data_IF_043032124881
#
_entry.id   IF_043032124881
#
_cell.length_a   1.000
_cell.length_b   1.000
_cell.length_c   1.000
_cell.angle_alpha   90.00
_cell.angle_beta   90.00
_cell.angle_gamma   90.00
#
_symmetry.space_group_name_H-M   'P 1'
#
loop_
_entity.id
_entity.type
_entity.pdbx_description
1 polymer ?
#
# COMPACT_ATOMS: atom_id res chain seq x y z
N UNK A 1 -20.31 -78.29 13.34
CA UNK A 1 -20.83 -77.57 12.27
C UNK A 1 -20.78 -75.59 12.05
N UNK A 2 -19.64 -74.98 12.67
CA UNK A 2 -19.51 -73.76 12.50
C UNK A 2 -19.42 -72.76 11.03
N UNK A 3 -20.30 -72.54 11.17
CA UNK A 3 -20.89 -71.08 10.07
C UNK A 3 -19.68 -69.96 9.93
N UNK A 4 -18.63 -69.87 9.38
CA UNK A 4 -17.98 -68.77 9.48
C UNK A 4 -18.86 -67.41 8.31
N UNK A 5 -18.97 -66.29 9.04
CA UNK A 5 -19.46 -65.16 8.34
C UNK A 5 -18.26 -64.09 8.14
N UNK A 6 -18.16 -64.21 6.67
CA UNK A 6 -17.26 -63.27 5.99
C UNK A 6 -17.46 -62.18 5.92
N UNK A 7 -17.50 -60.89 6.50
CA UNK A 7 -18.01 -59.63 6.92
C UNK A 7 -17.04 -59.12 5.92
N UNK A 8 -17.43 -58.49 4.26
CA UNK A 8 -16.64 -57.87 3.94
C UNK A 8 -16.93 -56.22 3.63
N UNK A 9 -16.16 -56.19 4.10
CA UNK A 9 -15.96 -54.38 4.70
C UNK A 9 -15.75 -53.51 3.04
N UNK A 10 -16.40 -53.23 2.87
CA UNK A 10 -16.49 -52.18 1.04
C UNK A 10 -15.76 -51.09 1.95
N UNK A 11 -14.09 -51.09 1.86
CA UNK A 11 -13.73 -49.32 2.18
C UNK A 11 -14.31 -48.60 0.62
N UNK A 12 -15.51 -47.48 1.09
CA UNK A 12 -15.62 -46.48 0.03
C UNK A 12 -14.58 -45.54 0.52
N UNK A 13 -13.69 -45.45 -0.37
CA UNK A 13 -12.81 -44.05 -0.53
C UNK A 13 -13.42 -43.12 -1.32
N UNK A 14 -13.67 -41.98 -0.33
CA UNK A 14 -14.58 -40.92 -0.96
C UNK A 14 -13.57 -39.92 -1.23
N UNK A 15 -12.91 -40.44 -2.50
CA UNK A 15 -12.09 -39.17 -3.09
C UNK A 15 -13.07 -37.83 -3.17
N UNK A 16 -12.62 -37.23 -2.18
CA UNK A 16 -13.13 -35.61 -2.12
C UNK A 16 -12.51 -34.96 -3.18
N UNK A 17 -13.42 -35.01 -4.48
CA UNK A 17 -12.71 -33.89 -5.12
C UNK A 17 -12.11 -32.98 -5.09
N UNK A 18 -10.87 -32.61 -5.19
CA UNK A 18 -10.80 -30.92 -4.65
C UNK A 18 -11.70 -30.17 -5.46
N UNK A 19 -12.27 -29.10 -4.39
CA UNK A 19 -12.79 -28.01 -5.09
C UNK A 19 -11.94 -27.08 -6.08
N UNK A 20 -13.20 -26.86 -6.88
CA UNK A 20 -12.48 -25.66 -7.84
C UNK A 20 -11.81 -24.67 -7.12
N UNK A 21 -11.03 -24.02 -7.40
CA UNK A 21 -10.66 -22.52 -6.71
C UNK A 21 -9.92 -21.75 -7.69
N UNK A 22 -9.75 -20.55 -8.12
CA UNK A 22 -8.65 -19.14 -8.34
C UNK A 22 -8.09 -20.02 -8.99
N UNK A 23 -6.95 -20.85 -8.09
CA UNK A 23 -5.54 -21.37 -8.80
C UNK A 23 -5.71 -22.48 -9.32
N UNK A 24 -6.82 -22.87 -9.87
CA UNK A 24 -6.97 -23.75 -10.94
C UNK A 24 -7.25 -23.33 -12.03
N UNK A 25 -7.23 -21.99 -12.27
CA UNK A 25 -6.97 -20.93 -13.67
C UNK A 25 -5.51 -20.84 -13.79
N UNK A 26 -5.71 -20.76 -15.66
CA UNK A 26 -3.96 -20.34 -15.89
C UNK A 26 -4.47 -19.68 -16.88
N UNK A 27 -3.92 -17.96 -16.82
CA UNK A 27 -4.47 -16.85 -17.77
C UNK A 27 -2.94 -16.42 -18.59
N UNK A 28 -3.12 -15.60 -19.75
CA UNK A 28 -1.91 -14.83 -20.38
C UNK A 28 -1.83 -13.16 -19.98
N UNK A 29 -0.34 -13.69 -19.35
CA UNK A 29 0.08 -11.84 -19.05
C UNK A 29 0.12 -11.16 -20.60
N UNK A 30 0.45 -9.88 -20.26
CA UNK A 30 0.37 -8.26 -21.48
C UNK A 30 1.60 -9.17 -22.19
N UNK A 31 2.23 -9.85 -21.96
CA UNK A 31 3.63 -10.37 -23.08
C UNK A 31 3.46 -12.02 -23.94
N UNK A 32 2.40 -12.62 -23.64
CA UNK A 32 1.50 -13.71 -24.19
C UNK A 32 2.03 -14.95 -23.64
N UNK A 33 2.64 -14.75 -22.16
CA UNK A 33 2.99 -15.96 -21.60
C UNK A 33 2.13 -16.28 -20.47
N UNK A 34 2.05 -17.59 -20.36
CA UNK A 34 0.67 -18.65 -19.95
C UNK A 34 1.71 -18.47 -18.27
N UNK A 35 0.59 -17.90 -17.35
CA UNK A 35 0.51 -17.61 -15.82
C UNK A 35 0.07 -18.89 -15.42
N UNK A 36 0.37 -19.50 -14.05
CA UNK A 36 -0.65 -20.23 -13.41
C UNK A 36 -1.07 -19.99 -12.21
N UNK A 37 -2.19 -19.45 -12.40
CA UNK A 37 -2.93 -18.36 -10.92
C UNK A 37 -2.69 -19.42 -9.40
N UNK A 38 -2.13 -20.46 -9.73
CA UNK A 38 -1.08 -20.86 -8.40
C UNK A 38 0.38 -20.22 -7.87
N UNK A 39 0.50 -19.84 -8.81
CA UNK A 39 1.72 -18.90 -8.45
C UNK A 39 1.76 -17.79 -7.31
N UNK A 40 0.08 -17.64 -7.58
CA UNK A 40 -0.43 -16.81 -6.36
C UNK A 40 -0.92 -17.40 -5.09
N UNK A 41 -1.01 -18.72 -5.07
CA UNK A 41 -1.20 -19.61 -3.44
C UNK A 41 -0.50 -18.61 -2.53
N UNK A 42 -1.31 -18.28 -1.31
CA UNK A 42 -0.97 -17.51 -0.20
C UNK A 42 -1.51 -15.79 -0.07
N UNK A 43 -1.88 -15.64 -0.98
CA UNK A 43 -1.84 -14.33 -1.46
C UNK A 43 -3.50 -13.94 -1.40
N UNK A 44 -3.84 -12.56 -1.01
CA UNK A 44 -5.20 -12.55 -1.55
C UNK A 44 -5.38 -11.57 -2.53
N UNK A 45 -6.15 -12.01 -3.07
CA UNK A 45 -6.25 -11.31 -4.57
C UNK A 45 -7.81 -10.23 -5.07
N UNK A 46 -7.28 -9.32 -5.71
CA UNK A 46 -7.99 -8.15 -6.34
C UNK A 46 -8.12 -8.55 -7.47
N UNK A 47 -9.15 -9.24 -8.50
CA UNK A 47 -9.02 -9.84 -9.48
C UNK A 47 -9.90 -8.93 -10.13
N UNK A 48 -9.90 -8.20 -11.32
CA UNK A 48 -10.70 -7.26 -12.26
C UNK A 48 -10.61 -7.22 -13.37
N UNK A 49 -11.88 -6.41 -14.14
CA UNK A 49 -12.22 -6.37 -15.20
C UNK A 49 -11.92 -4.85 -15.84
N UNK A 50 -11.06 -4.40 -16.58
CA UNK A 50 -10.77 -2.93 -16.43
C UNK A 50 -11.05 -2.36 -17.67
N UNK A 51 -10.72 -0.87 -18.23
CA UNK A 51 -10.71 -0.41 -19.23
C UNK A 51 -10.45 1.12 -19.18
N UNK A 52 -9.66 1.46 -20.50
CA UNK A 52 -9.12 3.06 -20.37
C UNK A 52 -9.64 4.54 -20.60
N UNK A 53 -10.96 3.97 -21.42
CA UNK A 53 -11.55 4.51 -21.24
C UNK A 53 -12.96 4.79 -21.29
N UNK A 54 -13.25 4.70 -19.84
CA UNK A 54 -14.21 4.12 -19.17
C UNK A 54 -14.60 5.42 -17.95
N UNK A 55 -16.08 5.86 -17.95
CA UNK A 55 -16.41 6.62 -16.24
C UNK A 55 -15.28 6.15 -14.91
N UNK A 56 -15.25 5.02 -14.81
CA UNK A 56 -14.38 4.67 -14.07
C UNK A 56 -13.02 4.12 -13.73
N UNK A 57 -12.48 4.55 -15.22
CA UNK A 57 -11.01 4.98 -15.68
C UNK A 57 -9.92 5.00 -13.92
N UNK A 58 -10.25 6.60 -13.43
CA UNK A 58 -9.69 7.05 -12.34
C UNK A 58 -9.79 6.07 -10.76
N UNK A 59 -10.75 5.33 -10.60
CA UNK A 59 -10.36 4.07 -9.92
C UNK A 59 -9.07 3.23 -9.82
N UNK A 60 -8.04 3.53 -11.06
CA UNK A 60 -7.13 2.80 -11.26
C UNK A 60 -5.90 3.70 -10.11
N UNK A 61 -6.02 4.66 -9.47
CA UNK A 61 -5.46 5.67 -8.59
C UNK A 61 -5.95 5.16 -7.50
N UNK A 62 -7.43 4.73 -7.15
CA UNK A 62 -7.16 4.06 -5.60
C UNK A 62 -6.83 2.69 -5.64
N UNK A 63 -6.88 2.01 -6.52
CA UNK A 63 -6.70 0.49 -6.37
C UNK A 63 -5.01 0.25 -6.66
N UNK A 64 -4.09 1.52 -6.99
CA UNK A 64 -2.66 1.56 -6.98
C UNK A 64 -2.44 1.96 -5.29
N UNK A 65 -3.21 2.84 -4.67
CA UNK A 65 -2.91 3.31 -3.44
C UNK A 65 -3.26 2.02 -2.69
N UNK A 66 -4.26 1.86 -2.75
CA UNK A 66 -4.90 0.09 -2.02
C UNK A 66 -3.59 -1.13 -2.03
N UNK A 67 -2.78 -0.70 -3.25
CA UNK A 67 -1.84 -2.16 -3.55
C UNK A 67 -0.71 -1.62 -3.11
N UNK A 68 -0.01 -0.56 -2.63
CA UNK A 68 1.15 -0.09 -2.76
C UNK A 68 0.78 -0.20 -0.99
N UNK A 69 -0.38 -0.16 -0.30
CA UNK A 69 -0.13 -0.28 1.38
C UNK A 69 -0.38 -1.67 1.30
N UNK A 70 -0.35 -2.86 0.65
CA UNK A 70 -1.56 -4.38 1.35
C UNK A 70 -0.21 -5.07 0.37
N UNK A 71 0.70 -4.64 -0.49
CA UNK A 71 1.58 -5.37 -1.30
C UNK A 71 2.10 -6.51 -0.49
N UNK A 72 3.01 -5.77 0.46
CA UNK A 72 4.08 -6.36 1.25
C UNK A 72 3.17 -7.26 2.24
N UNK A 73 1.90 -7.11 2.59
CA UNK A 73 1.17 -8.19 3.59
C UNK A 73 0.99 -9.32 2.81
N UNK A 74 0.77 -9.31 1.40
CA UNK A 74 0.59 -10.62 0.79
C UNK A 74 -0.92 -10.10 0.08
N UNK A 75 -0.87 -9.02 -0.18
CA UNK A 75 -1.56 -8.55 -1.27
C UNK A 75 -1.23 -8.42 -2.91
N UNK A 76 -2.24 -8.85 -3.81
CA UNK A 76 -2.67 -8.87 -5.12
C UNK A 76 -3.08 -8.34 -5.87
N UNK A 77 -3.27 -7.56 -6.92
CA UNK A 77 -4.10 -7.03 -8.16
C UNK A 77 -3.73 -8.14 -9.54
N UNK A 78 -5.14 -8.14 -10.09
CA UNK A 78 -4.81 -9.17 -10.94
C UNK A 78 -5.71 -8.36 -12.02
N UNK A 79 -5.49 -7.45 -12.81
CA UNK A 79 -5.71 -6.50 -13.88
C UNK A 79 -6.21 -7.28 -15.48
N UNK A 80 -7.72 -7.27 -15.74
CA UNK A 80 -7.51 -7.70 -17.13
C UNK A 80 -8.84 -6.76 -18.16
N UNK A 81 -7.99 -6.30 -19.11
CA UNK A 81 -8.99 -5.47 -19.47
C UNK A 81 -9.84 -6.06 -20.62
N UNK A 82 -10.99 -5.55 -20.38
CA UNK A 82 -12.48 -6.53 -21.07
C UNK A 82 -12.68 -5.16 -21.87
N UNK A 83 -12.77 -5.26 -23.26
CA UNK A 83 -13.23 -4.28 -24.76
C UNK A 83 -15.09 -4.61 -24.45
N UNK A 84 -15.93 -5.54 -23.79
CA UNK A 84 -17.24 -5.67 -24.20
C UNK A 84 -17.73 -4.67 -23.60
N UNK A 85 -17.73 -3.67 -22.81
CA UNK A 85 -18.77 -2.68 -22.50
C UNK A 85 -18.25 -1.38 -23.15
N UNK A 86 -19.14 -1.09 -24.16
CA UNK A 86 -19.03 0.44 -25.07
C UNK A 86 -17.74 0.21 -25.45
N UNK A 87 -16.92 -0.92 -26.03
CA UNK A 87 -15.57 -0.71 -26.35
C UNK A 87 -14.29 0.45 -26.09
N UNK A 88 -14.55 0.23 -24.40
CA UNK A 88 -14.01 1.26 -23.66
C UNK A 88 -12.75 1.05 -23.31
N UNK A 89 -12.46 -0.09 -24.23
CA UNK A 89 -10.94 -0.99 -23.70
C UNK A 89 -10.16 -1.19 -25.09
N UNK A 90 -9.73 -0.02 -26.06
CA UNK A 90 -9.17 0.02 -27.20
C UNK A 90 -8.10 -0.19 -27.36
N UNK A 91 -7.24 -0.71 -28.31
CA UNK A 91 -6.22 -1.06 -28.84
C UNK A 91 -5.57 -2.23 -28.38
N UNK A 92 -4.04 -2.55 -28.25
CA UNK A 92 -3.49 -3.77 -27.59
C UNK A 92 -3.21 -3.16 -26.43
N UNK A 93 -2.35 -4.95 -25.97
CA UNK A 93 -2.60 -4.96 -24.44
C UNK A 93 -1.38 -4.19 -24.08
N UNK A 94 -0.46 -4.16 -24.85
CA UNK A 94 0.84 -3.14 -24.00
C UNK A 94 0.47 -1.74 -24.42
N UNK A 95 -0.60 -1.31 -25.67
CA UNK A 95 -0.90 0.14 -25.43
C UNK A 95 -1.84 0.72 -23.95
N UNK A 96 -2.38 -0.47 -23.28
CA UNK A 96 -3.61 -0.20 -22.33
C UNK A 96 -2.46 -0.24 -21.09
N UNK A 97 -1.04 -1.39 -21.28
CA UNK A 97 0.20 -0.84 -20.32
C UNK A 97 0.31 0.45 -20.31
N UNK A 98 0.82 0.75 -21.47
CA UNK A 98 1.44 2.30 -20.97
C UNK A 98 0.82 3.15 -20.89
N UNK A 99 -0.65 3.10 -21.34
CA UNK A 99 -1.80 3.93 -20.80
C UNK A 99 -1.67 3.87 -19.51
N UNK A 100 -1.64 3.08 -18.59
CA UNK A 100 -2.15 2.99 -16.94
C UNK A 100 -0.94 3.26 -16.40
N UNK A 101 0.67 2.74 -17.12
CA UNK A 101 1.64 2.87 -16.39
C UNK A 101 1.86 4.91 -16.32
N UNK A 102 1.36 5.48 -17.52
CA UNK A 102 1.84 6.48 -17.95
C UNK A 102 0.69 7.67 -16.89
N UNK A 103 -0.75 7.32 -16.90
CA UNK A 103 -1.41 8.31 -15.90
C UNK A 103 -1.60 7.65 -14.69
N UNK A 104 -1.25 6.59 -14.34
CA UNK A 104 -1.89 6.23 -12.64
C UNK A 104 -0.21 5.57 -11.74
N UNK A 105 0.50 5.05 -12.71
CA UNK A 105 1.71 4.45 -12.63
C UNK A 105 1.72 3.35 -11.76
N UNK A 106 0.68 2.36 -12.45
CA UNK A 106 0.03 1.44 -12.60
C UNK A 106 1.71 0.02 -12.16
N UNK A 107 1.76 -0.54 -11.01
CA UNK A 107 2.18 -1.23 -10.35
C UNK A 107 2.11 -3.09 -10.21
N UNK A 108 1.05 -3.24 -10.37
CA UNK A 108 0.43 -4.49 -10.29
C UNK A 108 0.13 -5.15 -11.91
N UNK A 109 0.42 -6.24 -11.60
CA UNK A 109 0.26 -7.02 -12.71
C UNK A 109 -1.34 -6.68 -13.81
N UNK A 110 -0.76 -6.82 -14.86
CA UNK A 110 -1.85 -6.66 -15.95
C UNK A 110 -1.59 -7.58 -16.85
N UNK A 111 -2.56 -8.57 -17.08
CA UNK A 111 -3.51 -9.67 -18.13
C UNK A 111 -3.92 -9.00 -19.78
N UNK A 112 -3.37 -10.15 -20.44
CA UNK A 112 -3.97 -10.16 -22.02
C UNK A 112 -5.71 -9.65 -21.66
N UNK A 113 -5.95 -9.28 -23.02
CA UNK A 113 -7.51 -8.35 -23.01
C UNK A 113 -8.24 -9.88 -22.89
N UNK A 114 -9.12 -9.98 -22.08
CA UNK A 114 -10.38 -10.95 -22.46
C UNK A 114 -12.06 -10.39 -22.48
N UNK A 115 -12.27 -11.47 -22.93
CA UNK A 115 -13.96 -11.41 -22.45
C UNK A 115 -14.51 -11.85 -21.49
N UNK A 116 -15.54 -11.46 -20.33
CA UNK A 116 -15.86 -11.74 -19.62
C UNK A 116 -17.36 -12.08 -19.22
N UNK A 117 -17.84 -12.24 -20.42
CA UNK A 117 -19.28 -12.42 -20.92
C UNK A 117 -19.54 -13.43 -22.12
N UNK A 118 -20.45 -14.02 -22.33
CA UNK A 118 -20.75 -14.56 -23.67
C UNK A 118 -20.15 -16.10 -23.58
N UNK A 119 -20.07 -16.59 -24.89
CA UNK A 119 -19.55 -18.06 -25.06
C UNK A 119 -18.21 -18.25 -25.32
N UNK A 120 -17.53 -17.68 -25.44
CA UNK A 120 -16.14 -16.35 -25.15
C UNK A 120 -15.52 -16.27 -24.15
N UNK A 121 -16.42 -16.35 -22.89
CA UNK A 121 -15.90 -16.05 -21.61
C UNK A 121 -14.37 -16.23 -21.08
N UNK A 122 -13.56 -15.83 -21.21
CA UNK A 122 -12.96 -16.28 -19.93
C UNK A 122 -13.22 -17.72 -18.66
N UNK A 123 -12.63 -18.97 -18.85
CA UNK A 123 -13.01 -19.77 -17.88
C UNK A 123 -12.69 -19.12 -16.46
N UNK A 124 -11.80 -18.25 -16.12
CA UNK A 124 -11.43 -17.78 -14.86
C UNK A 124 -12.89 -16.75 -14.19
N UNK A 125 -13.13 -15.68 -15.64
CA UNK A 125 -14.50 -15.04 -15.64
C UNK A 125 -15.74 -15.90 -15.09
N UNK A 126 -15.73 -16.87 -16.02
CA UNK A 126 -17.31 -18.02 -15.55
C UNK A 126 -17.05 -18.38 -14.49
N UNK A 127 -15.94 -18.80 -13.61
CA UNK A 127 -15.74 -19.27 -12.50
C UNK A 127 -15.94 -18.26 -11.15
N UNK A 128 -15.49 -17.51 -11.37
CA UNK A 128 -15.63 -16.26 -10.37
C UNK A 128 -17.25 -15.48 -10.50
N UNK A 129 -17.94 -15.22 -12.05
CA UNK A 129 -19.47 -15.37 -11.40
C UNK A 129 -20.25 -16.08 -11.32
N UNK A 130 -19.78 -17.74 -10.87
CA UNK A 130 -20.84 -18.92 -10.51
C UNK A 130 -20.48 -18.18 -8.79
N UNK A 131 -19.48 -18.38 -8.76
CA UNK A 131 -19.35 -18.40 -6.90
C UNK A 131 -19.98 -17.01 -6.62
N UNK A 132 -19.68 -15.86 -7.25
CA UNK A 132 -20.70 -14.68 -6.84
C UNK A 132 -21.37 -14.18 -7.85
N UNK A 133 -22.48 -14.06 -7.84
CA UNK A 133 -23.36 -13.30 -9.06
C UNK A 133 -23.26 -11.76 -8.44
N UNK A 134 -24.49 -10.99 -9.71
CA UNK A 134 -24.75 -9.75 -9.34
C UNK A 134 -25.56 -8.88 -8.46
N UNK A 135 -24.80 -8.26 -7.33
CA UNK A 135 -25.48 -8.46 -6.21
C UNK A 135 -26.05 -6.52 -6.25
N UNK A 136 -26.64 -5.89 -7.65
CA UNK A 136 -26.80 -4.67 -7.84
C UNK A 136 -25.87 -3.65 -7.43
N UNK A 137 -26.13 -2.58 -8.48
CA UNK A 137 -25.15 -1.20 -8.33
C UNK A 137 -25.74 -0.18 -6.58
N UNK A 138 -24.80 0.01 -6.17
CA UNK A 138 -25.30 1.59 -5.43
C UNK A 138 -26.39 2.37 -6.16
N UNK A 139 -27.56 2.19 -5.52
CA UNK A 139 -28.87 3.02 -5.58
C UNK A 139 -28.54 4.46 -4.98
N UNK A 140 -27.70 4.45 -4.53
CA UNK A 140 -27.52 6.25 -3.87
C UNK A 140 -26.41 6.99 -4.68
N UNK A 141 -25.62 5.96 -5.83
CA UNK A 141 -24.92 6.52 -6.54
C UNK A 141 -25.51 7.38 -8.04
N UNK A 142 -25.24 8.34 -8.48
CA UNK A 142 -25.53 8.79 -9.59
C UNK A 142 -25.28 7.79 -11.11
N UNK A 143 -24.20 7.27 -10.86
CA UNK A 143 -23.49 6.33 -11.99
C UNK A 143 -24.18 4.86 -11.67
N UNK A 144 -24.56 4.23 -11.05
CA UNK A 144 -24.85 2.92 -10.25
C UNK A 144 -26.60 3.26 -10.93
N UNK A 145 -27.50 4.32 -10.14
CA UNK A 145 -28.64 4.67 -11.25
C UNK A 145 -28.51 4.81 -12.52
N UNK A 146 -27.93 5.65 -13.16
CA UNK A 146 -27.58 5.55 -14.70
C UNK A 146 -27.34 4.53 -15.42
N UNK A 147 -26.29 3.66 -14.69
CA UNK A 147 -26.37 1.99 -15.50
C UNK A 147 -27.19 1.23 -15.33
N UNK A 148 -28.07 1.05 -14.10
CA UNK A 148 -29.06 0.56 -13.91
C UNK A 148 -29.89 0.96 -14.94
N UNK A 149 -30.47 1.79 -15.01
CA UNK A 149 -31.51 2.57 -16.46
C UNK A 149 -30.83 2.39 -17.53
N UNK A 150 -29.89 1.85 -17.71
CA UNK A 150 -29.47 2.15 -19.01
C UNK A 150 -29.64 0.21 -19.42
N UNK A 151 -29.37 -0.08 -18.28
CA UNK A 151 -29.57 -1.82 -18.74
C UNK A 151 -30.81 -2.53 -18.63
N UNK A 152 -31.71 -1.69 -18.15
CA UNK A 152 -32.74 -2.11 -17.35
C UNK A 152 -33.97 -1.85 -19.26
N UNK A 153 -33.42 -0.36 -19.59
CA UNK A 153 -33.98 -0.21 -21.05
C UNK A 153 -33.32 -1.68 -21.87
N UNK A 154 -32.33 -1.90 -21.88
CA UNK A 154 -32.04 -2.92 -23.29
C UNK A 154 -32.32 -3.87 -22.44
N UNK A 155 -32.49 -4.63 -21.79
CA UNK A 155 -33.11 -5.80 -20.69
C UNK A 155 -33.80 -5.88 -19.37
N UNK A 156 -34.75 -6.16 -19.12
CA UNK A 156 -35.72 -5.53 -17.55
C UNK A 156 -35.25 -6.45 -16.58
N UNK A 157 -34.78 -7.93 -17.15
CA UNK A 157 -34.01 -8.83 -16.75
C UNK A 157 -32.50 -8.75 -16.11
N UNK A 158 -31.76 -7.95 -16.43
CA UNK A 158 -30.31 -7.62 -16.34
C UNK A 158 -30.22 -8.54 -15.43
N UNK A 159 -31.11 -8.19 -14.07
CA UNK A 159 -30.19 -8.09 -12.47
C UNK A 159 -30.51 -9.71 -12.35
N UNK A 160 -31.03 -10.48 -13.13
CA UNK A 160 -31.16 -12.27 -12.92
C UNK A 160 -30.19 -12.60 -13.24
N UNK A 161 -29.12 -12.35 -14.27
CA UNK A 161 -27.96 -12.76 -14.55
C UNK A 161 -27.06 -12.51 -13.65
N UNK A 162 -25.92 -13.86 -13.64
CA UNK A 162 -24.83 -13.48 -12.44
C UNK A 162 -23.60 -12.47 -13.41
N UNK A 163 -24.00 -12.45 -15.05
CA UNK A 163 -22.99 -11.21 -15.72
C UNK A 163 -22.56 -10.27 -15.01
N UNK A 164 -21.00 -10.12 -15.46
CA UNK A 164 -20.71 -8.65 -15.23
C UNK A 164 -21.15 -7.77 -16.07
N UNK A 165 -21.45 -6.67 -15.04
CA UNK A 165 -22.51 -5.72 -15.75
C UNK A 165 -21.74 -4.32 -16.61
N UNK A 166 -20.76 -4.00 -15.80
CA UNK A 166 -19.87 -2.90 -16.52
C UNK A 166 -17.81 -3.28 -15.79
N UNK A 167 -17.65 -2.50 -16.67
CA UNK A 167 -16.15 -2.29 -16.42
C UNK A 167 -15.98 -2.58 -14.99
N UNK A 168 -14.64 -2.24 -14.19
CA UNK A 168 -14.57 -1.88 -12.96
C UNK A 168 -15.19 -3.20 -11.72
N UNK A 169 -15.60 -4.04 -12.66
CA UNK A 169 -16.57 -5.26 -11.30
C UNK A 169 -15.13 -5.95 -10.77
N UNK A 170 -14.43 -5.72 -9.46
CA UNK A 170 -13.75 -6.48 -8.62
C UNK A 170 -14.60 -7.81 -8.08
N UNK A 171 -13.79 -8.94 -7.86
CA UNK A 171 -13.85 -9.90 -7.10
C UNK A 171 -12.64 -10.49 -6.02
N UNK A 172 -12.83 -10.53 -5.16
CA UNK A 172 -11.88 -10.55 -3.59
C UNK A 172 -11.34 -12.38 -3.68
N UNK A 173 -10.35 -12.82 -3.55
CA UNK A 173 -9.95 -13.79 -3.36
C UNK A 173 -9.27 -14.06 -2.26
N UNK A 174 -9.59 -15.04 -1.36
CA UNK A 174 -8.49 -15.43 0.10
C UNK A 174 -7.46 -16.02 -0.67
N UNK A 175 -6.11 -16.27 0.02
CA UNK A 175 -5.11 -16.48 0.00
C UNK A 175 -5.55 -18.41 -0.41
N UNK A 176 -6.46 -19.09 0.24
CA UNK A 176 -6.61 -20.30 -0.43
C UNK A 176 -7.26 -20.54 -2.01
N UNK A 177 -7.06 -19.34 -2.64
CA UNK A 177 -8.29 -19.35 -3.63
C UNK A 177 -9.46 -19.54 -3.63
N UNK A 178 -10.25 -18.82 -2.64
CA UNK A 178 -11.77 -19.09 -2.68
C UNK A 178 -12.18 -17.46 -2.41
N UNK A 179 -13.46 -17.54 -3.10
CA UNK A 179 -13.95 -15.97 -4.00
C UNK A 179 -15.03 -15.86 -2.99
N UNK A 180 -14.37 -14.85 -2.17
CA UNK A 180 -14.74 -14.20 -0.89
C UNK A 180 -16.16 -13.33 -1.25
N UNK A 181 -15.84 -12.18 -2.02
CA UNK A 181 -16.53 -11.28 -2.37
C UNK A 181 -16.89 -10.49 -3.75
N UNK A 182 -17.77 -9.97 -4.51
CA UNK A 182 -17.72 -9.28 -5.80
C UNK A 182 -18.38 -8.10 -5.06
N UNK A 183 -17.33 -6.82 -5.98
CA UNK A 183 -17.82 -5.77 -6.04
C UNK A 183 -18.22 -5.14 -7.61
N UNK A 184 -19.00 -4.37 -7.09
CA UNK A 184 -19.84 -3.55 -8.39
C UNK A 184 -19.02 -2.68 -8.57
N UNK A 185 -18.97 -1.92 -9.88
CA UNK A 185 -17.91 -0.71 -10.55
C UNK A 185 -18.63 0.92 -9.10
N UNK A 186 -19.22 0.46 -8.62
CA UNK A 186 -20.20 1.65 -8.21
C UNK A 186 -20.10 1.65 -6.40
N UNK A 187 -19.65 -0.16 -6.21
CA UNK A 187 -19.35 0.51 -4.83
C UNK A 187 -17.69 1.41 -4.55
N UNK A 188 -17.88 1.65 -3.55
CA UNK A 188 -17.24 3.05 -2.88
C UNK A 188 -15.30 2.20 -2.61
N UNK A 189 -14.57 2.57 -2.90
CA UNK A 189 -13.27 2.12 -2.87
C UNK A 189 -13.09 1.69 -1.52
N UNK A 190 -13.04 2.50 -0.51
CA UNK A 190 -13.44 1.93 1.24
C UNK A 190 -13.68 0.80 1.62
N UNK A 191 -14.88 0.34 1.01
CA UNK A 191 -16.18 -0.69 1.22
C UNK A 191 -14.99 -1.84 0.59
N UNK A 192 -13.87 -1.93 -0.86
CA UNK A 192 -13.39 -2.84 -1.32
C UNK A 192 -12.32 -3.12 -0.45
N UNK A 193 -11.28 -2.04 0.34
CA UNK A 193 -10.31 -1.70 0.65
C UNK A 193 -10.49 -2.72 2.39
N UNK A 194 -11.61 -2.20 3.20
CA UNK A 194 -12.28 -3.23 4.06
C UNK A 194 -12.66 -4.35 3.80
N UNK A 195 -13.00 -4.78 2.47
CA UNK A 195 -12.96 -6.21 2.76
C UNK A 195 -11.57 -7.16 2.33
N UNK A 196 -10.54 -6.19 1.75
CA UNK A 196 -8.92 -7.01 1.80
C UNK A 196 -8.48 -6.93 3.03
N UNK A 197 -8.22 -5.68 3.84
CA UNK A 197 -8.18 -5.66 5.50
C UNK A 197 -8.51 -6.82 5.95
N UNK A 198 -9.83 -7.73 6.03
CA UNK A 198 -10.30 -8.32 6.96
C UNK A 198 -9.95 -9.91 6.10
N UNK A 199 -9.95 -10.09 4.86
CA UNK A 199 -9.09 -11.26 3.98
C UNK A 199 -7.51 -11.33 4.63
N UNK A 200 -7.05 -10.26 4.40
CA UNK A 200 -5.61 -10.29 5.45
C UNK A 200 -5.51 -10.43 6.71
N UNK A 201 -6.36 -10.74 7.62
CA UNK A 201 -6.33 -10.18 8.86
C UNK A 201 -5.61 -8.68 9.23
N UNK A 202 -6.31 -8.03 8.65
CA UNK A 202 -5.37 -6.78 9.28
C UNK A 202 -6.34 -5.41 9.47
N UNK A 203 -5.60 -4.52 9.93
CA UNK A 203 -6.44 -3.25 9.62
C UNK A 203 -5.83 -2.21 9.45
N UNK A 204 -6.02 -0.62 9.51
CA UNK A 204 -5.15 -0.02 9.04
C UNK A 204 -3.68 0.38 10.22
N UNK A 205 -3.93 0.09 11.27
CA UNK A 205 -3.08 0.57 12.15
C UNK A 205 -1.48 -0.42 12.05
N UNK A 206 -2.06 -1.49 12.12
CA UNK A 206 -1.11 -2.80 11.41
C UNK A 206 -0.88 -2.70 10.22
N UNK A 207 -1.53 -2.23 9.09
CA UNK A 207 -0.95 -2.25 7.62
C UNK A 207 -0.03 -1.05 7.68
N UNK A 208 -0.32 0.22 8.38
CA UNK A 208 1.12 0.92 8.15
C UNK A 208 2.08 0.92 8.74
N UNK A 209 1.89 0.12 10.42
CA UNK A 209 3.61 -0.45 10.73
C UNK A 209 3.68 -0.92 9.61
N UNK A 210 3.30 -1.77 9.04
CA UNK A 210 4.28 -3.24 8.50
C UNK A 210 4.23 -2.59 7.05
N UNK A 211 3.80 -1.66 6.18
CA UNK A 211 4.28 -1.24 5.51
C UNK A 211 5.07 0.14 5.05
N UNK A 212 5.51 0.64 6.35
CA UNK A 212 6.09 2.41 6.63
C UNK A 212 7.64 1.97 5.93
N UNK A 213 8.31 2.54 5.21
CA UNK A 213 9.50 2.37 4.78
C UNK A 213 10.41 4.00 5.28
N UNK A 214 11.87 3.62 5.33
CA UNK A 214 12.95 4.66 5.70
C UNK A 214 12.98 4.99 4.08
N UNK A 215 12.00 6.46 3.74
CA UNK A 215 12.77 6.84 2.47
C UNK A 215 13.85 8.10 2.73
N UNK A 216 14.61 8.11 1.29
CA UNK A 216 15.71 8.57 1.41
C UNK A 216 15.87 9.31 -0.05
N UNK A 217 14.44 9.28 -0.82
CA UNK A 217 14.68 9.93 -2.06
C UNK A 217 13.17 10.85 -1.63
N UNK A 218 13.18 12.78 -2.18
CA UNK A 218 12.14 12.88 -1.61
C UNK A 218 11.48 14.34 -3.02
N UNK A 219 10.35 14.34 -3.21
CA UNK A 219 9.99 15.48 -4.25
C UNK A 219 10.80 16.31 -3.65
N UNK A 220 10.95 18.04 -4.20
CA UNK A 220 11.24 19.28 -3.90
C UNK A 220 10.23 19.95 -3.40
N UNK A 221 8.65 19.55 -3.20
CA UNK A 221 7.76 19.77 -2.76
C UNK A 221 7.71 19.89 -1.38
N UNK A 222 7.49 21.24 -0.66
CA UNK A 222 7.55 21.51 0.77
C UNK A 222 6.05 20.65 1.44
N UNK A 223 6.59 20.00 2.33
CA UNK A 223 5.29 19.99 3.11
C UNK A 223 4.29 20.84 4.00
N UNK A 224 3.01 21.09 3.76
CA UNK A 224 2.37 21.70 4.21
C UNK A 224 2.25 21.51 5.97
N UNK A 225 2.12 22.99 6.21
CA UNK A 225 2.21 23.44 7.79
C UNK A 225 1.35 22.34 9.03
N UNK A 226 0.17 22.02 8.32
CA UNK A 226 -1.00 21.29 9.06
C UNK A 226 -0.97 20.17 8.73
N UNK A 227 0.08 19.36 7.61
CA UNK A 227 0.50 18.09 8.16
C UNK A 227 1.62 18.23 8.81
N UNK A 228 2.33 18.96 8.69
CA UNK A 228 3.87 18.66 10.12
C UNK A 228 3.29 19.08 11.59
N UNK A 229 2.56 20.02 11.51
CA UNK A 229 1.99 19.94 13.22
C UNK A 229 1.07 18.77 12.97
N UNK A 230 0.42 17.83 12.59
CA UNK A 230 -0.41 16.89 13.01
C UNK A 230 0.75 15.57 13.21
N UNK A 231 1.71 15.81 12.42
CA UNK A 231 2.40 14.48 12.67
C UNK A 231 3.68 15.18 14.10
N UNK A 232 3.98 15.87 14.30
CA UNK A 232 4.43 16.47 15.55
C UNK A 232 3.41 15.92 16.59
N UNK A 233 2.31 16.48 16.75
CA UNK A 233 0.81 16.10 17.62
C UNK A 233 0.84 14.85 18.04
N UNK A 234 0.88 14.02 16.93
CA UNK A 234 0.98 12.31 16.90
C UNK A 234 2.00 12.12 17.75
N UNK A 235 3.26 12.82 17.36
CA UNK A 235 4.77 12.15 18.29
C UNK A 235 4.47 12.89 19.82
N UNK A 236 4.31 14.01 20.37
CA UNK A 236 3.80 14.11 21.68
C UNK A 236 2.73 13.26 22.57
N UNK A 237 1.88 12.70 21.85
CA UNK A 237 0.62 11.63 21.94
C UNK A 237 1.48 10.26 22.33
N UNK A 238 2.76 10.23 22.43
CA UNK A 238 3.63 9.19 22.95
C UNK A 238 3.52 9.04 24.44
N UNK A 239 3.54 7.50 25.01
CA UNK A 239 3.98 7.66 26.69
C UNK A 239 5.21 7.77 26.81
N UNK A 240 5.09 8.37 27.73
CA UNK A 240 6.53 8.22 28.74
C UNK A 240 6.22 8.20 30.21
N UNK A 241 7.48 7.32 30.42
CA UNK A 241 7.52 6.76 32.08
C UNK A 241 7.18 8.49 33.05
N UNK A 242 6.07 7.51 33.93
CA UNK A 242 5.58 9.25 34.68
C UNK A 242 5.27 9.55 34.08
N UNK A 243 4.62 9.92 32.66
CA UNK A 243 4.35 11.59 31.59
C UNK A 243 4.88 12.32 32.18
N UNK A 244 6.38 11.63 32.10
CA UNK A 244 7.44 13.28 32.02
C UNK A 244 7.67 13.63 31.12
N UNK A 245 7.64 13.20 29.90
CA UNK A 245 7.34 13.95 28.06
C UNK A 245 9.00 14.61 28.40
N UNK A 246 10.19 13.90 28.62
CA UNK A 246 11.65 13.98 27.96
C UNK A 246 12.28 14.39 26.98
N UNK A 247 11.64 15.06 26.44
CA UNK A 247 11.79 15.64 24.76
C UNK A 247 11.13 17.06 24.54
N UNK A 248 11.92 17.66 23.72
CA UNK A 248 11.66 18.34 22.86
C UNK A 248 11.50 18.67 21.26
N UNK A 249 10.91 19.44 20.65
CA UNK A 249 10.63 18.71 18.99
C UNK A 249 10.35 20.65 18.87
N UNK A 250 11.18 20.01 17.34
CA UNK A 250 11.36 21.67 16.45
C UNK A 250 11.28 20.88 15.10
N UNK A 251 10.02 21.56 14.98
CA UNK A 251 9.80 21.47 13.19
C UNK A 251 10.38 22.88 12.46
N UNK A 252 11.55 22.26 11.43
CA UNK A 252 12.11 22.83 10.43
C UNK A 252 11.89 23.03 9.44
N UNK A 253 10.90 24.10 8.85
CA UNK A 253 10.20 24.65 7.82
C UNK A 253 11.12 25.68 6.71
N UNK A 254 11.97 25.91 7.44
CA UNK A 254 12.90 27.04 6.64
C UNK A 254 13.70 26.76 5.53
N UNK A 255 13.69 26.59 4.96
CA UNK A 255 14.75 26.38 3.31
C UNK A 255 15.73 27.03 3.91
N UNK A 256 15.67 28.56 4.14
CA UNK A 256 17.45 29.33 4.43
C UNK A 256 18.22 28.28 5.63
N UNK A 257 17.36 28.37 6.83
CA UNK A 257 17.95 27.23 8.09
C UNK A 257 18.67 25.97 7.30
N UNK A 258 17.90 25.04 6.47
CA UNK A 258 18.57 23.77 6.06
C UNK A 258 19.27 24.03 5.07
N UNK A 259 19.50 25.23 4.49
CA UNK A 259 20.64 25.11 3.29
C UNK A 259 21.67 26.20 3.96
N UNK A 260 21.50 27.12 4.99
CA UNK A 260 22.37 27.39 5.86
C UNK A 260 23.43 26.34 6.70
N UNK A 261 22.97 25.67 7.21
CA UNK A 261 23.46 24.39 7.66
C UNK A 261 24.35 23.63 7.18
N UNK A 262 23.76 22.74 6.16
CA UNK A 262 23.87 22.49 5.03
C UNK A 262 25.58 22.94 4.27
N UNK A 263 25.33 24.73 4.53
CA UNK A 263 26.99 24.81 3.86
C UNK A 263 27.79 24.67 4.50
N UNK A 264 27.78 24.31 5.85
CA UNK A 264 28.65 24.35 6.95
C UNK A 264 29.03 22.93 6.65
N UNK A 265 28.43 21.90 6.72
CA UNK A 265 28.28 20.38 6.09
C UNK A 265 29.29 20.50 5.10
N UNK A 266 29.00 21.02 4.17
CA UNK A 266 29.51 20.67 2.55
C UNK A 266 31.38 21.26 2.53
N UNK A 267 31.41 22.59 3.49
CA UNK A 267 32.90 22.40 3.65
C UNK A 267 33.50 21.42 4.42
N UNK A 268 33.00 21.20 5.80
CA UNK A 268 33.83 20.11 6.42
C UNK A 268 33.95 18.77 5.79
N UNK A 269 32.91 18.76 4.56
CA UNK A 269 32.66 17.21 4.03
C UNK A 269 33.01 17.10 2.82
N UNK A 270 33.66 17.86 2.12
CA UNK A 270 33.94 18.33 0.37
C UNK A 270 33.78 17.25 -0.61
N UNK A 271 34.74 16.38 0.28
CA UNK A 271 35.38 14.59 -0.86
C UNK A 271 34.15 14.08 -0.50
N UNK A 272 33.47 13.95 0.75
CA UNK A 272 32.03 12.80 0.01
C UNK A 272 30.77 13.43 -0.20
N UNK A 273 30.95 14.92 0.01
CA UNK A 273 29.79 15.51 -1.00
C UNK A 273 30.14 15.64 -2.60
N UNK A 274 31.75 16.12 -2.80
CA UNK A 274 31.87 15.94 -4.25
C UNK A 274 31.72 14.68 -5.03
N UNK A 275 31.73 13.81 -4.47
CA UNK A 275 30.85 11.91 -4.73
C UNK A 275 29.58 11.49 -4.74
N UNK A 276 29.00 12.79 -4.44
CA UNK A 276 26.74 12.66 -4.75
C UNK A 276 26.54 13.80 -5.49
N UNK A 277 26.18 13.61 -6.87
CA UNK A 277 25.80 14.52 -7.99
C UNK A 277 24.44 15.06 -7.77
N UNK A 278 23.83 14.20 -6.78
CA UNK A 278 22.38 14.69 -6.75
C UNK A 278 22.39 15.22 -5.08
N UNK A 279 23.46 15.41 -4.53
CA UNK A 279 23.21 16.00 -3.26
C UNK A 279 23.00 17.65 -2.96
N UNK A 280 21.99 17.65 -2.25
CA UNK A 280 21.21 19.48 -2.42
C UNK A 280 21.44 19.48 -0.95
N UNK A 281 21.36 18.93 -0.03
CA UNK A 281 21.41 19.26 1.53
C UNK A 281 21.97 17.91 2.35
N UNK A 282 22.17 18.06 3.69
CA UNK A 282 22.59 16.97 4.31
C UNK A 282 21.31 16.08 4.97
N UNK A 283 20.52 16.40 4.51
CA UNK A 283 19.24 15.57 5.53
C UNK A 283 18.52 14.71 4.32
N UNK A 284 19.21 13.93 3.37
CA UNK A 284 18.84 13.38 2.49
C UNK A 284 18.08 14.02 1.27
N UNK A 285 18.36 15.25 1.19
CA UNK A 285 17.66 16.18 0.53
C UNK A 285 15.96 16.23 0.34
N UNK A 286 15.63 16.31 1.47
CA UNK A 286 14.07 16.17 2.10
C UNK A 286 14.05 17.51 2.74
N UNK A 287 12.84 18.27 2.03
CA UNK A 287 12.44 19.39 1.86
C UNK A 287 12.10 20.40 3.53
N UNK A 288 11.87 18.93 4.65
CA UNK A 288 11.76 19.31 5.29
C UNK A 288 12.76 18.56 7.00
N UNK A 289 12.41 18.71 8.21
CA UNK A 289 13.09 18.07 8.92
C UNK A 289 12.32 18.18 10.26
N UNK A 290 12.12 17.08 11.54
CA UNK A 290 11.79 17.04 12.63
C UNK A 290 13.24 17.10 13.43
N UNK A 291 13.85 18.17 14.49
CA UNK A 291 14.79 17.57 15.19
C UNK A 291 14.21 17.43 16.62
N UNK A 292 14.60 16.33 17.05
CA UNK A 292 13.87 15.76 18.77
C UNK A 292 15.33 15.72 19.43
N UNK A 293 14.83 16.66 20.89
CA UNK A 293 16.23 16.91 21.80
C UNK A 293 15.70 16.14 22.89
N UNK A 294 16.66 15.47 23.68
CA UNK A 294 16.21 15.16 24.84
C UNK A 294 17.15 15.59 26.05
N UNK A 295 17.03 15.48 27.60
CA UNK A 295 17.67 15.44 28.41
C UNK A 295 19.09 14.16 28.15
N UNK A 296 20.35 15.22 28.42
CA UNK A 296 21.88 14.18 28.18
C UNK A 296 21.65 13.13 28.88
N UNK A 297 21.59 12.53 28.06
CA UNK A 297 22.27 10.90 28.78
C UNK A 297 20.81 10.20 28.97
N UNK A 298 19.56 11.00 28.49
CA UNK A 298 18.39 10.12 28.95
C UNK A 298 17.37 10.31 28.29
N UNK A 299 15.84 9.61 28.56
CA UNK A 299 14.73 10.17 27.33
C UNK A 299 14.90 9.48 26.29
N UNK A 300 16.07 8.66 26.01
CA UNK A 300 16.21 8.22 24.59
C UNK A 300 14.87 6.91 23.99
N UNK A 301 14.42 6.32 25.22
CA UNK A 301 13.29 5.50 24.74
C UNK A 301 12.05 5.89 24.88
N UNK A 302 12.14 6.89 25.48
CA UNK A 302 10.56 7.95 25.30
C UNK A 302 10.77 8.47 23.54
N UNK A 303 11.39 9.28 23.65
CA UNK A 303 12.23 9.73 22.47
C UNK A 303 11.81 9.10 21.43
N UNK A 304 12.13 7.61 20.97
CA UNK A 304 12.22 6.43 20.26
C UNK A 304 10.55 6.48 20.12
N UNK A 305 10.04 6.22 20.83
CA UNK A 305 8.81 6.03 20.99
C UNK A 305 7.53 6.99 20.15
N UNK A 306 7.94 8.46 20.63
CA UNK A 306 7.33 9.69 20.10
C UNK A 306 7.75 9.25 18.41
N UNK A 307 8.80 8.97 18.44
CA UNK A 307 9.77 8.43 16.76
C UNK A 307 8.83 7.95 16.20
N UNK A 308 8.44 6.51 16.42
CA UNK A 308 7.84 6.00 15.72
C UNK A 308 6.16 6.63 15.54
N UNK A 309 5.41 7.08 16.48
CA UNK A 309 4.15 7.76 16.26
C UNK A 309 4.14 8.72 14.92
N UNK A 310 5.25 9.88 15.07
CA UNK A 310 5.65 10.63 14.17
C UNK A 310 5.79 9.51 12.30
N UNK A 311 6.49 8.92 12.58
CA UNK A 311 6.84 8.26 11.49
C UNK A 311 5.51 7.30 11.22
N UNK A 312 4.71 6.82 11.82
CA UNK A 312 2.95 6.49 11.08
C UNK A 312 2.27 7.34 11.00
N UNK A 313 2.64 8.67 11.57
CA UNK A 313 1.10 9.71 11.00
C UNK A 313 1.73 9.95 9.84
N UNK A 314 2.99 10.62 9.29
CA UNK A 314 3.46 10.97 8.30
C UNK A 314 3.17 9.67 7.26
N UNK A 315 3.31 8.56 7.47
CA UNK A 315 2.98 7.97 6.37
C UNK A 315 1.65 7.86 5.93
N UNK A 316 0.79 8.05 7.16
CA UNK A 316 -0.51 8.03 6.74
C UNK A 316 -1.29 9.14 5.91
N UNK A 317 -0.54 10.06 6.40
CA UNK A 317 -0.69 11.40 5.06
C UNK A 317 -0.02 11.61 4.27
N UNK A 318 0.46 10.26 3.46
CA UNK A 318 1.49 10.44 2.52
C UNK A 318 2.79 10.39 2.42
N UNK A 319 3.23 11.09 3.36
CA UNK A 319 4.40 11.65 3.86
C UNK A 319 5.71 10.49 3.52
N UNK A 320 6.88 10.55 3.01
CA UNK A 320 7.74 9.57 3.61
C UNK A 320 8.68 10.55 5.01
N UNK A 321 9.57 9.72 5.43
CA UNK A 321 10.26 9.84 6.90
C UNK A 321 11.93 9.10 6.38
N UNK A 322 12.73 9.64 7.45
CA UNK A 322 14.37 8.96 7.50
C UNK A 322 14.33 9.04 8.54
N UNK A 323 14.64 8.28 9.80
CA UNK A 323 15.70 8.88 10.87
C UNK A 323 17.77 8.82 10.39
N UNK A 324 17.72 10.00 10.99
CA UNK A 324 18.88 10.19 10.66
C UNK A 324 19.73 10.53 11.62
N UNK A 325 21.03 10.09 11.47
CA UNK A 325 22.39 9.45 12.58
C UNK A 325 23.35 10.61 12.01
N UNK A 326 23.75 10.93 11.15
CA UNK A 326 24.78 11.23 10.89
C UNK A 326 24.83 13.23 10.66
N UNK A 327 24.15 13.39 10.62
CA UNK A 327 23.76 14.98 10.92
C UNK A 327 23.91 15.24 12.59
N UNK A 328 23.27 14.45 13.37
CA UNK A 328 23.00 14.19 14.71
C UNK A 328 24.36 14.62 14.60
N UNK A 329 25.44 13.53 14.71
CA UNK A 329 26.64 13.79 15.39
C UNK A 329 27.14 14.76 14.60
N UNK A 330 27.24 15.26 13.36
CA UNK A 330 28.08 16.69 13.04
C UNK A 330 27.15 17.64 13.79
N UNK A 331 25.99 17.78 14.24
CA UNK A 331 25.51 19.17 13.93
C UNK A 331 25.61 19.39 15.69
N UNK A 332 25.94 17.87 16.78
CA UNK A 332 26.62 18.14 18.04
C UNK A 332 27.79 18.24 18.09
N UNK A 333 28.99 17.94 16.88
CA UNK A 333 30.41 18.43 17.38
C UNK A 333 31.03 19.13 16.37
N UNK A 334 30.27 20.22 15.44
CA UNK A 334 30.50 21.20 14.90
C UNK A 334 30.49 21.87 15.10
N UNK A 335 32.07 22.99 15.56
CA UNK A 335 30.86 24.64 16.44
C UNK A 335 31.10 25.33 15.34
N UNK A 336 31.23 25.58 14.35
CA UNK A 336 30.67 26.60 13.03
C UNK A 336 28.80 26.12 12.70
N UNK A 337 28.15 24.65 13.37
CA UNK A 337 27.14 24.93 13.57
C UNK A 337 26.30 25.55 14.73
N UNK A 338 27.13 26.01 15.38
CA UNK A 338 26.12 26.91 16.96
C UNK A 338 25.36 27.33 16.51
N UNK A 339 25.60 28.67 16.17
CA UNK A 339 24.71 29.97 15.46
C UNK A 339 23.09 28.88 15.23
N UNK A 340 23.00 28.02 14.12
CA UNK A 340 21.86 27.39 13.85
C UNK A 340 21.40 25.98 15.09
N UNK A 341 22.00 25.35 15.71
CA UNK A 341 21.02 25.12 16.83
C UNK A 341 20.88 26.29 17.57
N UNK A 342 21.43 26.98 18.49
CA UNK A 342 20.80 28.38 19.02
C UNK A 342 19.51 29.04 18.54
N UNK A 343 19.21 28.77 17.32
CA UNK A 343 17.89 29.22 16.18
C UNK A 343 17.11 28.41 16.60
N UNK A 344 17.45 26.74 17.02
CA UNK A 344 16.49 25.94 17.35
C UNK A 344 15.94 26.06 18.77
N UNK A 345 16.38 27.24 19.85
CA UNK A 345 15.75 27.37 20.88
C UNK A 345 16.02 26.03 21.81
N UNK A 346 16.91 24.82 21.79
CA UNK A 346 16.85 23.44 22.17
C UNK A 346 17.05 24.11 23.81
N UNK A 347 16.31 23.44 24.97
CA UNK A 347 16.64 24.06 26.23
C UNK A 347 18.29 23.07 26.76
N UNK A 348 18.23 24.07 27.83
CA UNK A 348 19.70 23.82 28.59
C UNK A 348 19.71 22.50 28.75
N UNK A 349 20.65 22.16 28.46
CA UNK A 349 20.81 20.64 29.11
C UNK A 349 20.68 19.49 27.98
N UNK A 350 20.02 19.72 27.62
CA UNK A 350 19.09 18.86 26.13
C UNK A 350 20.71 18.46 25.01
N UNK A 351 20.42 17.95 24.45
CA UNK A 351 21.23 17.51 23.12
C UNK A 351 20.11 16.56 22.33
N UNK A 352 20.66 16.98 20.82
CA UNK A 352 20.09 16.04 19.70
C UNK A 352 20.17 14.58 19.89
N UNK A 353 18.34 14.31 20.18
CA UNK A 353 18.69 12.51 20.35
C UNK A 353 19.05 12.02 18.45
N UNK A 354 18.17 12.91 17.67
CA UNK A 354 17.95 12.17 16.41
C UNK A 354 17.16 13.27 15.71
N UNK A 355 16.98 13.23 14.08
CA UNK A 355 16.71 14.08 13.30
C UNK A 355 15.75 13.30 12.28
N UNK A 356 14.60 13.42 12.06
CA UNK A 356 13.53 13.13 10.82
C UNK A 356 13.72 14.12 9.61
N UNK A 357 14.08 12.84 8.97
CA UNK A 357 14.33 13.77 7.10
C UNK A 357 12.43 13.75 7.05
N UNK A 358 12.29 14.57 6.79
CA UNK A 358 10.20 14.04 6.11
C UNK A 358 9.98 15.10 4.82
N UNK A 359 9.27 14.39 4.40
CA UNK A 359 8.70 14.98 2.66
C UNK A 359 7.88 14.38 1.86
N UNK A 360 7.35 14.79 1.05
CA UNK A 360 6.66 13.47 -0.33
C UNK A 360 7.72 12.54 -0.86
N UNK A 361 7.26 11.26 -0.94
CA UNK A 361 8.45 10.30 -1.07
C UNK A 361 8.50 10.19 -2.73
N UNK A 362 9.72 10.43 -3.43
CA UNK A 362 10.05 9.79 -4.74
C UNK A 362 10.59 8.76 -4.74
N UNK A 363 10.60 7.94 -3.88
CA UNK A 363 10.82 6.26 -3.85
C UNK A 363 9.78 5.71 -2.78
N UNK A 364 9.94 4.05 -3.65
CA UNK A 364 9.17 3.08 -2.56
C UNK A 364 10.24 2.09 -2.33
N UNK A 365 10.73 2.16 -1.10
CA UNK A 365 11.63 1.15 -1.17
C UNK A 365 10.87 -0.43 -0.54
N UNK A 366 11.39 -1.30 -1.41
CA UNK A 366 11.14 -2.72 -0.83
C UNK A 366 11.27 -3.16 0.95
N UNK A 367 10.23 -4.11 1.17
CA UNK A 367 10.58 -4.74 2.49
C UNK A 367 11.74 -4.75 2.87
N UNK A 368 12.56 -4.80 3.70
CA UNK A 368 13.99 -5.80 4.10
C UNK A 368 13.39 -6.90 4.83
N UNK A 369 13.88 -8.21 4.78
CA UNK A 369 13.96 -8.97 5.32
C UNK A 369 13.87 -8.81 7.16
N UNK A 370 13.39 -9.49 8.04
CA UNK A 370 13.11 -9.37 9.23
C UNK A 370 13.41 -10.37 9.82
N UNK A 371 14.71 -10.64 11.08
CA UNK A 371 14.72 -12.01 11.56
C UNK A 371 13.70 -12.43 12.54
N UNK A 372 12.74 -13.16 12.38
CA UNK A 372 11.69 -13.77 13.08
C UNK A 372 12.01 -14.86 14.25
N UNK A 373 13.43 -15.17 14.03
CA UNK A 373 13.83 -16.24 14.98
C UNK A 373 14.17 -14.83 16.92
N UNK A 374 14.62 -13.55 16.45
CA UNK A 374 14.30 -12.90 17.64
C UNK A 374 12.80 -12.71 18.08
N UNK A 375 12.04 -13.14 18.10
CA UNK A 375 10.75 -13.31 18.80
C UNK A 375 10.80 -14.53 19.27
N UNK A 376 10.58 -14.70 20.85
CA UNK A 376 10.91 -15.81 21.83
C UNK A 376 9.21 -15.63 22.16
N UNK A 377 8.80 -17.20 22.10
CA UNK A 377 7.28 -17.38 23.46
C UNK A 377 7.21 -17.69 24.47
N UNK A 378 7.58 -17.48 25.95
CA UNK A 378 6.97 -18.42 26.87
C UNK A 378 6.08 -18.63 26.89
N UNK A 379 5.63 -19.67 27.10
CA UNK A 379 4.12 -20.73 26.92
C UNK A 379 4.16 -22.26 28.29
N UNK A 380 3.27 -22.18 28.69
CA UNK A 380 3.34 -23.33 29.91
C UNK A 380 3.46 -24.36 28.87
#
# INVERSE_FOLDING_TARGET
>A
MRKAITMLLMLVAMTAAAQQTVHSFTVTDDIGQSVPLSTYKGKVLLIVNTATRCGFTPQYKEMQAIYTKYKSLGFEILDFPCNQFGQQAPGTIQEIHQFCEANFAITFPQFDKVDVNGSGASPLFTYLKSEKGFGGFDANDPMGKGLSNMLAKKDPNYASSPDIKWNFTKFLVSGDGKVLARYEPTAPMSVVELGIQQALGTNDVIATILARRSVRQYKDTPVEHEKLEMVARCGINAPSGMNAQPWDVRVVESSKWISGVTEIYKKANAEQVSRDKGFKNMFRNAPNIIVVSTPKGRGAVDAGLMGENMMLAAYSLGLGTCCLGGPVRFLNSNAEAKPYLDQLGIPEGYEICYILAIGYPDEWPDPKPRDEKKVGYVRE
#
